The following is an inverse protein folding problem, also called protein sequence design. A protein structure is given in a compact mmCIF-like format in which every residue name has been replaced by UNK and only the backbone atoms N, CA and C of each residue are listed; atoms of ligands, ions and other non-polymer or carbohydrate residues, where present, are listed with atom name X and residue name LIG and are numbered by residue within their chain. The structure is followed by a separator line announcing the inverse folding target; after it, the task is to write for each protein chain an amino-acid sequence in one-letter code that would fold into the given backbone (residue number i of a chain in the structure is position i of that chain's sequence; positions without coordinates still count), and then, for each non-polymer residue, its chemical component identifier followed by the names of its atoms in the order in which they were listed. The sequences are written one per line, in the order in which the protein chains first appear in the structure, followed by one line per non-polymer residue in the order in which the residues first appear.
data_IF_442132804008
#
_entry.id   IF_442132804008
#
_cell.length_a   1.000
_cell.length_b   1.000
_cell.length_c   1.000
_cell.angle_alpha   90.00
_cell.angle_beta   90.00
_cell.angle_gamma   90.00
#
_symmetry.space_group_name_H-M   'P 1'
#
loop_
_entity.id
_entity.type
_entity.pdbx_description
1 polymer ?
#
# COMPACT_ATOMS: atom_id res chain seq x y z
N UNK A 1 61.33 -8.54 29.66
CA UNK A 1 61.48 -7.86 30.81
C UNK A 1 61.78 -6.65 30.80
N UNK A 2 60.66 -5.50 31.92
CA UNK A 2 61.26 -4.79 32.19
C UNK A 2 60.27 -2.90 31.13
N UNK A 3 59.88 -2.20 32.04
CA UNK A 3 59.44 -1.62 32.74
C UNK A 3 58.38 -0.72 32.82
N UNK A 4 57.52 0.00 33.60
CA UNK A 4 57.54 1.06 34.30
C UNK A 4 57.31 2.16 33.40
N UNK A 5 55.76 3.11 33.25
CA UNK A 5 55.13 3.71 34.22
C UNK A 5 55.44 4.92 34.58
N UNK A 6 54.72 5.63 35.08
CA UNK A 6 54.38 7.42 34.65
C UNK A 6 54.00 7.91 33.44
N UNK A 7 52.93 8.36 33.27
CA UNK A 7 52.21 10.11 33.43
C UNK A 7 50.49 9.75 33.88
N UNK A 8 50.75 10.08 35.24
CA UNK A 8 49.32 10.95 35.82
C UNK A 8 50.14 12.45 35.56
N UNK A 9 49.50 13.17 34.48
CA UNK A 9 49.16 14.55 34.63
C UNK A 9 48.05 15.01 34.06
N UNK A 10 47.75 16.30 34.52
CA UNK A 10 46.09 17.01 33.93
C UNK A 10 44.74 16.02 34.71
N UNK A 11 45.30 16.63 36.48
CA UNK A 11 43.85 17.38 36.89
C UNK A 11 43.08 18.27 36.38
N UNK A 12 42.65 17.91 34.74
CA UNK A 12 41.36 18.51 34.40
C UNK A 12 40.22 18.33 35.32
N UNK A 13 39.34 19.56 36.64
CA UNK A 13 38.72 19.48 37.11
C UNK A 13 37.64 19.10 36.26
N UNK A 14 36.97 17.84 37.11
CA UNK A 14 35.81 17.10 36.15
C UNK A 14 34.34 17.98 37.15
N UNK A 15 34.30 18.92 36.98
CA UNK A 15 33.24 20.35 37.20
C UNK A 15 31.76 19.24 36.59
N UNK A 16 31.14 18.83 36.91
CA UNK A 16 30.06 18.16 35.73
C UNK A 16 28.95 19.32 36.36
N UNK A 17 28.71 19.73 35.00
CA UNK A 17 27.93 20.89 34.43
C UNK A 17 26.95 19.86 34.41
N UNK A 18 26.17 19.64 35.64
CA UNK A 18 24.69 19.40 36.01
C UNK A 18 23.62 20.64 35.64
N UNK A 19 23.39 20.44 34.37
CA UNK A 19 21.86 21.47 33.63
C UNK A 19 20.73 20.94 34.89
N UNK A 20 20.94 22.06 35.42
CA UNK A 20 19.98 21.75 36.68
C UNK A 20 18.75 21.89 36.32
N UNK A 21 18.48 20.80 35.84
CA UNK A 21 16.42 20.72 35.84
C UNK A 21 15.35 22.09 36.22
N UNK A 22 14.96 22.62 35.31
CA UNK A 22 14.28 23.48 35.97
C UNK A 22 13.41 22.72 36.78
N UNK A 23 13.36 23.03 38.21
CA UNK A 23 11.71 22.87 38.68
C UNK A 23 10.63 24.00 38.79
N UNK A 24 10.55 24.20 36.95
CA UNK A 24 8.94 24.17 37.57
C UNK A 24 8.38 23.02 37.63
N UNK A 25 7.48 23.08 38.55
CA UNK A 25 6.51 22.27 38.92
C UNK A 25 5.31 22.63 37.68
N UNK A 26 5.51 21.64 36.22
CA UNK A 26 4.77 21.62 35.40
C UNK A 26 2.86 21.26 35.93
N UNK A 27 3.11 20.88 37.23
CA UNK A 27 1.75 20.11 37.57
C UNK A 27 1.41 20.53 39.46
N UNK A 28 1.43 22.17 39.20
CA UNK A 28 0.93 22.58 40.49
C UNK A 28 -0.66 23.55 39.39
N UNK A 29 -1.25 22.51 39.05
CA UNK A 29 -2.66 23.19 38.23
C UNK A 29 -3.37 22.73 39.92
N UNK A 30 -3.92 24.15 40.08
CA UNK A 30 -4.76 23.84 41.41
C UNK A 30 -5.64 22.36 40.97
N UNK A 31 -6.09 21.88 42.16
CA UNK A 31 -7.03 20.72 42.14
C UNK A 31 -8.44 21.49 42.59
N UNK A 32 -8.91 21.60 41.33
CA UNK A 32 -10.48 22.50 40.88
C UNK A 32 -10.54 22.30 39.27
N UNK A 33 -9.56 23.09 38.51
CA UNK A 33 -9.80 23.39 37.33
C UNK A 33 -9.03 22.98 36.40
N UNK A 34 -9.20 21.39 36.05
CA UNK A 34 -9.04 20.54 34.98
C UNK A 34 -10.60 20.55 34.52
N UNK A 35 -10.97 21.72 33.24
CA UNK A 35 -12.34 21.36 33.04
C UNK A 35 -12.57 20.47 31.87
N UNK A 36 -13.47 19.88 32.18
CA UNK A 36 -14.05 18.65 31.58
C UNK A 36 -13.62 18.88 29.55
N UNK A 37 -13.84 20.50 29.07
CA UNK A 37 -13.10 20.90 28.03
C UNK A 37 -12.18 20.79 27.43
N UNK A 38 -11.00 20.95 28.42
CA UNK A 38 -9.73 20.43 28.38
C UNK A 38 -9.13 19.27 27.66
N UNK A 39 -10.09 18.03 29.12
CA UNK A 39 -9.71 16.59 28.98
C UNK A 39 -10.65 16.23 27.27
N UNK A 40 -11.38 16.78 27.02
CA UNK A 40 -11.85 16.38 25.72
C UNK A 40 -10.98 16.88 24.20
N UNK A 41 -10.73 18.19 24.58
CA UNK A 41 -9.76 18.85 23.70
C UNK A 41 -8.27 18.22 23.51
N UNK A 42 -6.90 17.66 24.59
CA UNK A 42 -6.58 16.99 24.89
C UNK A 42 -6.56 15.32 23.84
N UNK A 43 -7.62 14.88 24.36
CA UNK A 43 -7.99 13.79 23.99
C UNK A 43 -8.26 13.94 22.56
N UNK A 44 -8.98 14.95 21.87
CA UNK A 44 -8.60 14.96 20.69
C UNK A 44 -7.99 14.99 19.92
N UNK A 45 -6.92 15.49 20.22
CA UNK A 45 -5.42 16.05 19.62
C UNK A 45 -4.83 14.86 19.76
N UNK A 46 -4.89 13.87 20.80
CA UNK A 46 -3.95 12.41 20.79
C UNK A 46 -4.84 11.19 19.59
N UNK A 47 -5.77 11.25 19.53
CA UNK A 47 -6.83 10.94 18.37
C UNK A 47 -6.49 10.95 17.37
N UNK A 48 -6.33 12.52 17.21
CA UNK A 48 -5.84 12.98 15.52
C UNK A 48 -4.48 12.55 15.23
N UNK A 49 -3.67 12.64 16.62
CA UNK A 49 -2.00 12.40 15.79
C UNK A 49 -1.84 11.04 15.63
N UNK A 50 -2.46 9.78 16.42
CA UNK A 50 -2.27 8.42 16.61
C UNK A 50 -3.13 8.33 14.88
N UNK A 51 -4.28 8.97 14.29
CA UNK A 51 -4.50 8.66 13.07
C UNK A 51 -3.65 9.37 12.20
N UNK A 52 -2.82 10.09 12.37
CA UNK A 52 -2.25 10.80 11.42
C UNK A 52 -0.86 10.02 11.58
N UNK A 53 -0.28 9.30 12.60
CA UNK A 53 0.90 8.43 12.69
C UNK A 53 0.17 7.16 11.85
N UNK A 54 -0.76 6.61 12.09
CA UNK A 54 -0.95 5.62 11.34
C UNK A 54 -1.51 5.36 9.70
N UNK A 55 -2.15 6.91 9.35
CA UNK A 55 -1.81 7.19 7.94
C UNK A 55 -0.47 7.23 7.40
N UNK A 56 0.60 7.22 7.98
CA UNK A 56 1.79 7.76 8.17
C UNK A 56 2.82 6.31 7.47
N UNK A 57 2.37 5.77 8.48
CA UNK A 57 2.67 4.17 8.47
C UNK A 57 1.74 3.73 7.15
N UNK A 58 1.04 3.12 7.19
CA UNK A 58 0.03 2.71 6.04
C UNK A 58 0.55 3.27 4.62
N UNK A 59 0.70 4.46 4.52
CA UNK A 59 1.49 4.78 3.16
C UNK A 59 2.49 4.50 2.85
N UNK A 60 3.43 4.32 3.93
CA UNK A 60 4.77 4.20 3.65
C UNK A 60 4.72 2.36 3.56
N UNK A 61 4.34 2.04 3.74
CA UNK A 61 3.44 -0.10 3.62
C UNK A 61 2.96 -0.24 2.14
N UNK A 62 1.83 0.72 2.41
CA UNK A 62 1.53 0.77 0.76
C UNK A 62 2.67 1.17 -0.61
N UNK A 63 3.11 2.42 -0.49
CA UNK A 63 4.46 2.98 -1.12
C UNK A 63 5.17 1.59 -1.26
N UNK A 64 5.50 0.79 -0.36
CA UNK A 64 6.66 0.17 0.04
C UNK A 64 5.93 -1.39 -1.29
N UNK A 65 4.57 -2.00 -0.74
CA UNK A 65 4.07 -2.71 -1.52
C UNK A 65 3.67 -2.13 -3.01
N UNK A 66 3.37 -1.16 -3.48
CA UNK A 66 2.81 -0.90 -4.71
C UNK A 66 4.08 -0.80 -5.39
N UNK A 67 5.40 -0.17 -5.34
CA UNK A 67 6.89 -0.37 -5.78
C UNK A 67 7.12 -1.61 -5.91
N UNK A 68 6.81 -2.86 -4.94
CA UNK A 68 7.20 -4.09 -5.23
C UNK A 68 6.65 -4.61 -6.59
N UNK A 69 5.10 -4.61 -6.02
CA UNK A 69 3.82 -4.59 -6.98
C UNK A 69 4.39 -4.49 -8.77
N UNK A 70 4.44 -3.24 -8.90
CA UNK A 70 4.59 -2.04 -9.30
C UNK A 70 5.72 -2.65 -10.36
N UNK A 71 7.01 -3.09 -10.10
CA UNK A 71 8.22 -3.38 -10.21
C UNK A 71 7.96 -5.04 -11.34
N UNK A 72 7.47 -5.71 -10.52
CA UNK A 72 6.60 -7.06 -10.42
C UNK A 72 6.03 -6.92 -11.73
N UNK A 73 4.78 -5.82 -11.45
CA UNK A 73 4.15 -6.48 -13.44
C UNK A 73 4.62 -5.53 -14.22
N UNK A 74 5.64 -4.62 -14.31
CA UNK A 74 6.58 -4.29 -15.12
C UNK A 74 6.72 -5.50 -15.89
N UNK A 75 8.06 -5.56 -15.02
CA UNK A 75 8.78 -7.17 -15.37
C UNK A 75 7.90 -8.08 -16.39
N UNK A 76 6.71 -8.72 -15.30
CA UNK A 76 6.42 -9.26 -16.05
C UNK A 76 5.13 -9.13 -17.96
N UNK A 77 5.04 -7.83 -17.84
CA UNK A 77 4.25 -6.90 -18.86
C UNK A 77 5.66 -6.80 -20.10
N UNK A 78 6.84 -6.58 -19.44
CA UNK A 78 7.84 -6.53 -20.27
C UNK A 78 8.43 -8.36 -21.13
N UNK A 79 8.28 -8.90 -20.07
CA UNK A 79 8.26 -10.80 -20.55
C UNK A 79 7.30 -10.67 -21.50
N UNK A 80 5.84 -10.47 -21.16
CA UNK A 80 4.94 -11.44 -22.14
C UNK A 80 5.04 -10.78 -23.42
N UNK A 81 5.32 -9.10 -23.18
CA UNK A 81 6.06 -8.26 -24.28
C UNK A 81 7.00 -9.69 -25.38
N UNK A 82 7.81 -9.36 -24.60
CA UNK A 82 9.07 -10.50 -25.42
C UNK A 82 8.48 -11.67 -25.83
N UNK A 83 7.56 -12.61 -24.92
CA UNK A 83 7.42 -13.58 -25.53
C UNK A 83 6.25 -13.94 -26.43
N UNK A 84 5.22 -12.51 -26.64
CA UNK A 84 4.59 -12.29 -27.56
C UNK A 84 5.10 -12.15 -28.74
N UNK A 85 6.48 -11.07 -28.94
CA UNK A 85 6.94 -11.01 -30.44
C UNK A 85 7.81 -12.26 -30.84
N UNK A 86 8.77 -13.09 -29.61
CA UNK A 86 9.07 -14.21 -29.84
C UNK A 86 8.41 -15.34 -30.35
N UNK A 87 7.48 -15.51 -30.10
CA UNK A 87 6.23 -16.39 -30.39
C UNK A 87 6.31 -16.31 -32.11
N UNK A 88 6.08 -15.40 -32.61
CA UNK A 88 6.11 -14.94 -34.15
C UNK A 88 7.29 -15.82 -35.04
N UNK A 89 8.07 -15.74 -34.47
CA UNK A 89 9.70 -16.40 -34.81
C UNK A 89 9.57 -17.63 -34.36
N UNK A 90 9.06 -17.87 -33.08
CA UNK A 90 9.08 -19.40 -33.19
C UNK A 90 7.88 -20.22 -33.61
N UNK A 91 6.64 -19.62 -34.18
CA UNK A 91 5.99 -20.27 -35.31
C UNK A 91 6.52 -20.62 -36.47
N UNK A 92 7.21 -19.63 -37.21
CA UNK A 92 7.66 -19.09 -38.37
C UNK A 92 9.00 -20.30 -38.43
N UNK A 93 9.83 -20.92 -37.23
CA UNK A 93 10.78 -21.26 -37.09
C UNK A 93 9.98 -23.07 -37.23
N UNK A 94 8.34 -23.36 -36.48
CA UNK A 94 8.12 -24.37 -36.61
C UNK A 94 7.98 -25.38 -38.09
N UNK A 95 7.33 -23.88 -38.97
CA UNK A 95 6.46 -24.03 -39.99
C UNK A 95 8.18 -24.56 -41.14
N UNK A 96 9.02 -23.86 -41.05
CA UNK A 96 10.17 -24.31 -41.38
C UNK A 96 10.76 -25.41 -41.21
N UNK A 97 10.94 -25.93 -39.70
CA UNK A 97 11.49 -27.28 -39.50
C UNK A 97 10.07 -28.07 -40.38
N UNK A 98 8.41 -27.93 -40.18
CA UNK A 98 8.28 -28.84 -41.12
C UNK A 98 8.56 -29.28 -42.20
N UNK A 99 9.23 -28.18 -43.07
CA UNK A 99 9.28 -28.00 -44.55
C UNK A 99 10.16 -29.04 -44.94
N UNK A 100 10.80 -29.61 -44.00
CA UNK A 100 11.96 -30.36 -44.06
C UNK A 100 11.58 -31.91 -44.84
N UNK A 101 10.16 -31.74 -44.57
CA UNK A 101 9.64 -33.42 -43.98
C UNK A 101 8.14 -33.64 -45.52
N UNK A 102 7.79 -32.18 -45.08
CA UNK A 102 6.70 -31.69 -46.11
C UNK A 102 6.73 -31.05 -47.36
N UNK A 103 5.90 -30.08 -48.56
CA UNK A 103 5.89 -29.24 -48.87
C UNK A 103 5.58 -27.70 -47.81
N UNK A 104 6.57 -27.16 -48.29
CA UNK A 104 5.97 -25.39 -47.47
C UNK A 104 4.84 -25.10 -47.41
N UNK A 105 4.00 -24.83 -48.40
CA UNK A 105 2.81 -24.39 -48.21
C UNK A 105 1.92 -25.22 -47.50
N UNK A 106 2.10 -26.90 -47.08
CA UNK A 106 1.20 -27.53 -46.43
C UNK A 106 1.71 -27.44 -45.07
N UNK A 107 3.62 -27.23 -45.30
CA UNK A 107 3.69 -26.81 -43.64
C UNK A 107 3.05 -25.51 -42.49
N UNK A 108 3.30 -24.96 -43.31
CA UNK A 108 2.92 -23.51 -42.79
C UNK A 108 1.34 -23.67 -42.77
N UNK A 109 -0.11 -24.08 -43.18
CA UNK A 109 -1.03 -24.54 -43.26
C UNK A 109 -0.92 -25.81 -41.80
N UNK A 110 -0.28 -26.33 -41.30
CA UNK A 110 -0.31 -26.98 -40.45
C UNK A 110 -0.44 -26.14 -39.35
N UNK A 111 0.50 -25.35 -39.21
CA UNK A 111 1.08 -24.59 -38.00
C UNK A 111 -0.09 -23.19 -37.99
N UNK A 112 -0.36 -22.82 -38.72
CA UNK A 112 -1.30 -21.91 -39.00
C UNK A 112 -2.66 -22.67 -37.92
N UNK A 113 -3.23 -23.91 -38.33
CA UNK A 113 -4.58 -24.68 -37.65
C UNK A 113 -4.11 -24.97 -36.20
N UNK A 114 -3.15 -25.06 -35.99
CA UNK A 114 -2.72 -25.28 -34.31
C UNK A 114 -2.50 -24.25 -33.56
N UNK A 115 -2.07 -23.06 -34.48
CA UNK A 115 -2.36 -21.46 -33.92
C UNK A 115 -3.64 -21.46 -33.69
N UNK A 116 -5.01 -21.49 -34.59
CA UNK A 116 -6.21 -21.61 -34.54
C UNK A 116 -6.92 -22.45 -33.01
N UNK A 117 -6.13 -23.61 -32.26
CA UNK A 117 -6.64 -24.44 -31.81
C UNK A 117 -5.94 -23.60 -30.63
N UNK A 118 -4.81 -23.20 -30.34
CA UNK A 118 -4.11 -22.67 -29.25
C UNK A 118 -5.16 -21.16 -28.88
N UNK A 119 -5.74 -20.65 -29.96
CA UNK A 119 -5.92 -18.97 -29.72
C UNK A 119 -7.58 -19.43 -28.80
N UNK A 120 -8.31 -20.72 -29.84
CA UNK A 120 -9.52 -21.17 -28.97
C UNK A 120 -9.30 -21.66 -27.42
N UNK A 121 -8.59 -22.36 -27.34
CA UNK A 121 -8.17 -22.46 -26.00
C UNK A 121 -8.04 -21.40 -24.65
N UNK A 122 -7.14 -20.62 -25.39
CA UNK A 122 -6.38 -19.24 -24.65
C UNK A 122 -8.20 -18.19 -24.69
N UNK A 123 -8.39 -18.61 -25.28
CA UNK A 123 -9.81 -17.33 -25.79
C UNK A 123 -10.91 -18.13 -24.37
N UNK A 124 -10.73 -19.31 -24.73
CA UNK A 124 -12.35 -20.10 -23.76
C UNK A 124 -11.44 -19.95 -22.16
N UNK A 125 -10.25 -20.20 -21.91
CA UNK A 125 -9.73 -19.79 -20.51
C UNK A 125 -9.71 -18.02 -20.53
N UNK A 126 -9.44 -17.36 -20.83
CA UNK A 126 -9.19 -16.11 -20.73
C UNK A 126 -11.11 -15.48 -20.72
N UNK A 127 -12.60 -16.07 -21.46
CA UNK A 127 -13.44 -15.64 -21.04
C UNK A 127 -13.85 -16.16 -19.76
N UNK A 128 -13.67 -18.03 -18.82
CA UNK A 128 -13.86 -18.97 -17.97
C UNK A 128 -13.13 -17.51 -16.82
N UNK A 129 -12.43 -16.99 -16.54
CA UNK A 129 -11.69 -16.24 -15.87
C UNK A 129 -11.85 -15.07 -15.62
N UNK A 130 -12.45 -14.28 -16.59
CA UNK A 130 -13.57 -13.27 -16.68
C UNK A 130 -14.36 -13.44 -16.09
N UNK A 131 -15.14 -14.71 -15.77
CA UNK A 131 -16.62 -14.89 -16.00
C UNK A 131 -16.51 -15.15 -14.00
N UNK A 132 -15.33 -16.13 -13.56
CA UNK A 132 -15.17 -15.92 -12.20
C UNK A 132 -14.94 -14.79 -11.44
N UNK A 133 -14.48 -13.09 -12.07
CA UNK A 133 -14.51 -12.49 -11.21
C UNK A 133 -15.50 -11.97 -10.91
N UNK A 134 -16.21 -11.88 -9.38
CA UNK A 134 -17.27 -11.40 -9.19
C UNK A 134 -16.90 -10.08 -8.71
N UNK A 135 -18.31 -9.20 -9.01
CA UNK A 135 -18.31 -7.82 -8.57
C UNK A 135 -17.76 -7.55 -7.38
N UNK A 136 -17.72 -6.35 -6.94
CA UNK A 136 -17.05 -5.98 -5.62
C UNK A 136 -18.42 -5.38 -4.73
N UNK A 137 -19.42 -7.03 -4.49
CA UNK A 137 -20.65 -6.36 -3.92
C UNK A 137 -20.55 -5.39 -2.89
N UNK A 138 -19.57 -5.38 -1.85
CA UNK A 138 -19.67 -4.81 -0.43
C UNK A 138 -19.69 -3.28 -0.82
N UNK A 139 -18.33 -3.32 -1.52
CA UNK A 139 -18.30 -1.88 -1.75
C UNK A 139 -19.50 -1.06 -3.20
N UNK A 140 -20.04 -2.01 -3.74
CA UNK A 140 -21.61 -1.31 -4.33
C UNK A 140 -22.25 -0.68 -2.96
N UNK A 141 -22.65 -1.61 -2.29
CA UNK A 141 -23.23 -1.85 -1.24
C UNK A 141 -23.08 -0.72 -0.17
N UNK A 142 -21.85 -0.90 0.42
CA UNK A 142 -21.65 0.44 0.90
C UNK A 142 -22.12 1.78 0.25
N UNK A 143 -21.70 2.26 -0.94
CA UNK A 143 -21.87 3.27 -1.60
C UNK A 143 -22.75 3.61 -2.18
N UNK A 144 -24.14 2.45 -2.34
CA UNK A 144 -25.63 2.35 -2.54
C UNK A 144 -26.04 3.10 -1.17
N UNK A 145 -25.39 2.76 0.21
CA UNK A 145 -26.23 3.16 1.83
C UNK A 145 -25.56 4.48 1.65
N UNK A 146 -24.40 4.91 1.21
CA UNK A 146 -23.82 6.51 1.42
C UNK A 146 -25.42 7.28 0.35
N UNK A 147 -25.75 6.74 -0.19
CA UNK A 147 -26.76 7.55 -1.43
C UNK A 147 -28.00 7.75 -0.52
N UNK A 148 -28.13 6.81 0.41
CA UNK A 148 -29.46 7.10 0.95
C UNK A 148 -29.22 8.26 1.99
N UNK A 149 -28.00 8.58 2.47
CA UNK A 149 -28.18 9.40 3.65
C UNK A 149 -27.76 10.60 2.59
N UNK A 150 -28.95 11.57 3.44
CA UNK A 150 -28.69 13.02 2.82
C UNK A 150 -27.76 13.75 3.84
N UNK A 151 -26.54 14.72 3.19
CA UNK A 151 -25.33 15.22 3.98
C UNK A 151 -26.63 16.31 4.84
N UNK A 152 -26.58 16.24 5.98
CA UNK A 152 -26.80 17.35 6.80
C UNK A 152 -28.28 17.38 7.58
N UNK A 153 -28.82 16.08 7.56
CA UNK A 153 -29.95 15.38 8.08
C UNK A 153 -29.42 14.96 9.59
N UNK A 154 -28.66 13.97 9.90
CA UNK A 154 -27.78 14.09 10.95
C UNK A 154 -27.80 15.17 11.85
N UNK A 155 -27.39 16.46 11.31
CA UNK A 155 -26.32 17.58 11.99
C UNK A 155 -28.10 17.94 12.67
N UNK A 156 -28.85 18.15 11.80
CA UNK A 156 -30.34 19.11 11.97
C UNK A 156 -31.32 18.64 12.86
N UNK A 157 -31.43 17.24 13.07
CA UNK A 157 -31.34 16.34 14.65
C UNK A 157 -30.58 16.83 15.61
N UNK A 158 -29.68 17.15 15.90
CA UNK A 158 -29.04 17.35 17.06
C UNK A 158 -29.03 18.78 17.30
N UNK A 159 -29.42 19.73 16.38
CA UNK A 159 -29.38 20.89 16.34
C UNK A 159 -31.26 21.20 17.32
N UNK A 160 -31.84 20.57 16.88
CA UNK A 160 -33.49 20.77 17.09
C UNK A 160 -33.65 19.91 18.34
N UNK A 161 -32.61 18.93 19.22
CA UNK A 161 -32.27 18.75 20.68
C UNK A 161 -31.83 19.61 20.97
N UNK A 162 -30.71 19.99 20.89
CA UNK A 162 -29.94 21.30 21.78
C UNK A 162 -31.40 22.44 22.09
N UNK A 163 -32.15 22.75 21.66
CA UNK A 163 -33.04 23.91 22.05
C UNK A 163 -33.86 23.35 23.11
N UNK A 164 -34.14 22.25 23.71
CA UNK A 164 -34.60 22.04 25.33
C UNK A 164 -34.20 21.40 25.84
N UNK A 165 -33.17 22.07 26.03
CA UNK A 165 -31.91 22.14 27.18
C UNK A 165 -31.57 23.97 27.61
N UNK A 166 -32.59 24.59 27.63
CA UNK A 166 -32.51 25.99 27.80
C UNK A 166 -34.01 26.46 28.39
#
# INVERSE_FOLDING_TARGET
MSKDGLYTDGAESFAPKVNSIPLTDSDTSRSGEASVGRLVSNASEQISSLVRAEMELAKTELAASAKKGGIGAGLLSGAGVIAAYSSFFFFFFLAELLSVWLDRWAAFLIVFLIMLVLAGILALVGVKNVKKVKKPEKTIESVQELKGLVPGKATKSIESNRGMYT
#
